data_IF_538489512157
#
_entry.id   IF_538489512157
#
_cell.length_a   1.000
_cell.length_b   1.000
_cell.length_c   1.000
_cell.angle_alpha   90.00
_cell.angle_beta   90.00
_cell.angle_gamma   90.00
#
_symmetry.space_group_name_H-M   'P 1'
#
loop_
_entity.id
_entity.type
_entity.pdbx_description
1 polymer ?
#
# COMPACT_ATOMS: atom_id res chain seq x y z
N UNK A 1 -1.64 -18.10 -10.18
CA UNK A 1 -2.52 -16.55 -9.86
C UNK A 1 -0.95 -15.63 -9.94
N UNK A 2 -0.82 -15.24 -10.34
CA UNK A 2 0.02 -13.78 -10.50
C UNK A 2 -0.53 -12.46 -10.03
N UNK A 3 -0.32 -12.27 -8.57
CA UNK A 3 -0.92 -10.86 -7.44
C UNK A 3 -0.69 -10.01 -7.96
N UNK A 4 1.14 -9.88 -8.92
CA UNK A 4 1.43 -8.84 -9.67
C UNK A 4 0.85 -8.52 -11.07
N UNK A 5 0.40 -8.85 -11.45
CA UNK A 5 -0.57 -8.79 -12.64
C UNK A 5 -1.96 -8.21 -12.33
N UNK A 6 -2.63 -8.72 -11.47
CA UNK A 6 -3.99 -8.39 -10.52
C UNK A 6 -3.68 -6.96 -10.31
N UNK A 7 -2.68 -6.26 -9.41
CA UNK A 7 -2.42 -5.06 -9.57
C UNK A 7 -2.43 -4.23 -10.72
N UNK A 8 -1.45 -4.61 -11.83
CA UNK A 8 -1.34 -3.88 -12.92
C UNK A 8 -2.35 -3.62 -13.51
N UNK A 9 -3.77 -4.72 -13.38
CA UNK A 9 -4.98 -4.37 -14.23
C UNK A 9 -5.65 -3.63 -13.51
N UNK A 10 -5.83 -3.54 -11.58
CA UNK A 10 -6.67 -2.75 -11.30
C UNK A 10 -6.25 -1.26 -11.37
N UNK A 11 -4.50 -1.19 -11.19
CA UNK A 11 -4.32 -0.09 -11.77
C UNK A 11 -4.69 0.93 -12.92
N UNK A 12 -4.76 0.26 -14.23
CA UNK A 12 -5.19 0.41 -15.36
C UNK A 12 -6.64 1.03 -15.37
N UNK A 13 -7.41 -0.29 -14.83
CA UNK A 13 -8.77 0.26 -14.12
C UNK A 13 -9.49 1.46 -13.84
N UNK A 14 -8.90 2.14 -12.95
CA UNK A 14 -8.57 2.98 -12.16
C UNK A 14 -8.36 4.34 -12.56
N UNK A 15 -7.12 4.95 -13.84
CA UNK A 15 -6.21 5.31 -14.11
C UNK A 15 -7.04 6.66 -14.74
N UNK A 16 -8.18 6.73 -14.84
CA UNK A 16 -9.17 7.91 -15.43
C UNK A 16 -9.48 8.56 -14.13
N UNK A 17 -9.55 8.20 -13.06
CA UNK A 17 -9.81 9.13 -11.43
C UNK A 17 -8.59 9.89 -10.95
N UNK A 18 -8.56 11.09 -10.38
CA UNK A 18 -7.31 11.77 -9.31
C UNK A 18 -7.12 10.51 -8.88
N UNK A 19 -5.54 10.38 -8.72
CA UNK A 19 -4.50 10.58 -7.95
C UNK A 19 -4.54 9.41 -7.00
N UNK A 20 -5.41 8.10 -6.66
CA UNK A 20 -5.92 6.72 -6.04
C UNK A 20 -4.81 6.31 -5.37
N UNK A 21 -4.49 6.60 -3.87
CA UNK A 21 -3.47 5.54 -3.42
C UNK A 21 -4.21 4.39 -2.86
N UNK A 22 -3.15 3.64 -3.43
CA UNK A 22 -3.37 1.96 -2.83
C UNK A 22 -3.24 1.20 -1.41
N UNK A 23 -3.73 0.87 -0.87
CA UNK A 23 -3.03 0.24 0.21
C UNK A 23 -3.10 -1.14 -0.20
N UNK A 24 -1.94 -1.74 0.28
CA UNK A 24 -1.46 -3.05 0.23
C UNK A 24 -1.57 -4.39 1.43
N UNK A 25 -2.25 -5.41 1.55
CA UNK A 25 -1.85 -5.81 2.79
C UNK A 25 -1.87 -7.62 2.68
N UNK A 26 -0.47 -7.88 3.24
CA UNK A 26 0.05 -9.17 3.16
C UNK A 26 1.18 -9.59 3.63
N UNK A 27 1.51 -11.00 4.38
CA UNK A 27 2.60 -11.77 4.99
C UNK A 27 2.97 -12.57 4.27
N UNK A 28 2.37 -13.24 3.00
CA UNK A 28 3.44 -14.46 2.65
C UNK A 28 4.52 -14.24 1.41
N UNK A 29 5.19 -14.77 0.92
CA UNK A 29 6.14 -14.72 -0.21
C UNK A 29 5.62 -14.23 -1.21
N UNK A 30 4.02 -14.80 -2.10
CA UNK A 30 4.21 -13.81 -3.31
C UNK A 30 3.41 -13.12 -3.16
N UNK A 31 3.44 -12.14 -2.18
CA UNK A 31 3.05 -11.12 -2.17
C UNK A 31 4.41 -10.33 -1.58
N UNK A 32 5.42 -10.18 -2.17
CA UNK A 32 6.72 -9.30 -2.78
C UNK A 32 6.71 -8.70 -4.09
N UNK A 33 5.80 -9.11 -4.84
CA UNK A 33 5.96 -8.79 -6.32
C UNK A 33 4.95 -7.90 -7.10
N UNK A 34 3.37 -8.03 -6.08
CA UNK A 34 3.08 -6.37 -6.03
C UNK A 34 3.07 -5.36 -5.38
N UNK A 35 3.96 -5.43 -4.55
CA UNK A 35 4.12 -4.26 -3.64
C UNK A 35 5.57 -3.69 -4.44
N UNK A 36 6.13 -3.83 -5.10
CA UNK A 36 6.99 -3.75 -6.28
C UNK A 36 6.18 -2.69 -7.38
N UNK A 37 5.21 -3.34 -7.42
CA UNK A 37 4.35 -1.88 -8.42
C UNK A 37 3.81 -1.08 -7.94
N UNK A 38 3.72 -0.74 -6.36
CA UNK A 38 3.29 0.67 -5.70
C UNK A 38 4.25 1.01 -5.82
N UNK A 39 3.46 2.83 -5.78
CA UNK A 39 4.14 3.87 -6.13
C UNK A 39 4.36 4.72 -4.57
N UNK A 40 4.76 5.36 -4.60
CA UNK A 40 5.50 6.83 -3.64
C UNK A 40 4.40 7.18 -2.91
N UNK A 41 3.48 7.17 -3.44
CA UNK A 41 1.93 7.99 -2.65
C UNK A 41 1.28 6.53 -2.30
N UNK A 42 1.47 5.10 -2.34
CA UNK A 42 0.59 4.52 -1.65
C UNK A 42 1.58 3.37 -0.32
N UNK A 43 0.88 2.56 -0.02
CA UNK A 43 0.92 2.15 1.62
C UNK A 43 1.39 0.38 1.09
N UNK A 44 1.58 0.25 1.52
CA UNK A 44 2.17 -1.41 2.44
C UNK A 44 2.08 -2.13 3.38
N UNK A 45 1.56 -3.14 3.69
CA UNK A 45 1.04 -3.01 5.14
C UNK A 45 1.60 -4.85 5.57
N UNK A 46 2.75 -4.90 5.72
CA UNK A 46 3.53 -6.26 6.14
C UNK A 46 3.26 -6.93 7.35
N UNK A 47 2.79 -8.08 7.56
CA UNK A 47 3.18 -8.68 8.58
C UNK A 47 3.99 -8.94 9.44
N UNK A 48 4.49 -8.44 10.69
CA UNK A 48 6.12 -8.52 11.16
C UNK A 48 6.02 -9.98 11.40
N UNK A 49 7.81 -10.03 10.94
CA UNK A 49 7.96 -11.35 11.27
C UNK A 49 7.43 -12.42 10.48
N UNK A 50 6.78 -12.12 9.47
CA UNK A 50 6.14 -13.13 8.30
C UNK A 50 7.18 -12.56 6.66
N UNK A 51 7.11 -14.00 5.62
CA UNK A 51 7.85 -13.96 4.33
C UNK A 51 7.83 -12.51 3.85
N UNK A 52 6.65 -11.62 3.46
CA UNK A 52 6.66 -10.16 2.93
C UNK A 52 7.60 -9.59 3.81
N UNK A 53 7.17 -9.16 5.25
CA UNK A 53 8.05 -8.22 5.95
C UNK A 53 9.42 -8.15 5.97
N UNK A 54 9.71 -9.88 5.94
CA UNK A 54 11.05 -10.10 6.21
C UNK A 54 11.92 -9.45 4.88
N UNK A 55 11.51 -9.90 3.35
CA UNK A 55 11.63 -9.48 2.03
C UNK A 55 12.31 -8.17 2.29
N UNK A 56 10.63 -7.24 2.50
CA UNK A 56 10.56 -5.85 2.77
C UNK A 56 12.12 -5.63 3.24
N UNK A 57 12.29 -5.85 4.42
CA UNK A 57 13.46 -5.45 5.91
C UNK A 57 14.98 -5.99 5.06
N UNK A 58 14.73 -6.84 4.12
CA UNK A 58 15.74 -7.03 3.18
C UNK A 58 16.35 -6.09 2.47
N UNK A 59 15.31 -5.95 1.42
CA UNK A 59 15.69 -4.99 0.37
C UNK A 59 14.80 -3.86 0.34
N UNK A 60 14.29 -2.57 1.31
CA UNK A 60 13.81 -1.81 1.58
C UNK A 60 13.65 -0.89 0.17
N UNK A 61 14.75 -0.53 -0.07
CA UNK A 61 15.37 0.77 -1.45
C UNK A 61 14.49 -0.08 -2.76
N UNK A 62 13.54 -1.32 -2.82
CA UNK A 62 13.30 -1.76 -3.86
C UNK A 62 11.52 -1.88 -3.72
N UNK A 63 11.10 -1.31 -2.61
CA UNK A 63 9.64 -0.96 -2.02
C UNK A 63 9.51 0.47 -2.13
N UNK A 64 8.58 1.46 -3.31
CA UNK A 64 8.84 2.48 -3.44
C UNK A 64 7.73 3.31 -2.67
N UNK A 65 6.31 2.41 -1.82
CA UNK A 65 5.60 2.21 -0.98
C UNK A 65 5.41 2.55 0.41
N UNK A 66 5.25 3.46 1.01
CA UNK A 66 5.11 3.41 2.26
C UNK A 66 4.99 2.21 3.31
N UNK A 67 6.32 1.88 4.06
CA UNK A 67 5.45 0.32 4.61
C UNK A 67 5.24 0.65 6.09
N UNK A 68 3.99 0.14 6.19
CA UNK A 68 3.60 -0.02 7.92
C UNK A 68 3.55 -1.13 7.93
N UNK A 69 4.11 -1.49 9.56
CA UNK A 69 4.39 -3.44 9.45
C UNK A 69 2.83 -3.15 10.75
N UNK A 70 2.34 -4.91 10.83
CA UNK A 70 1.40 -4.89 11.67
C UNK A 70 1.67 -6.17 12.86
N UNK A 71 1.68 -6.25 13.97
CA UNK A 71 1.31 -7.66 14.39
C UNK A 71 0.86 -8.11 14.81
N UNK A 72 -0.43 -7.45 15.10
CA UNK A 72 -1.76 -8.01 15.94
C UNK A 72 -2.92 -7.18 14.76
N UNK A 73 -4.48 -8.17 14.83
CA UNK A 73 -5.80 -7.54 14.20
C UNK A 73 -5.98 -6.06 14.84
N UNK A 74 -5.56 -5.88 15.96
CA UNK A 74 -5.59 -4.14 16.38
C UNK A 74 -4.77 -3.12 16.20
N UNK A 75 -3.97 -3.73 15.70
CA UNK A 75 -2.59 -2.88 15.15
C UNK A 75 -3.16 -2.67 13.52
N UNK A 76 -3.49 -3.88 12.75
CA UNK A 76 -3.61 -4.26 11.51
C UNK A 76 -4.88 -2.57 11.52
N UNK A 77 -5.87 -3.14 11.95
CA UNK A 77 -7.72 -1.89 12.26
C UNK A 77 -7.07 -0.31 12.37
N UNK A 78 -5.88 -0.40 13.74
CA UNK A 78 -5.57 0.86 14.20
C UNK A 78 -4.63 1.80 12.65
N UNK A 79 -4.02 1.01 12.68
CA UNK A 79 -3.04 1.41 11.17
C UNK A 79 -4.00 2.07 9.96
N UNK A 80 -4.92 0.79 9.69
CA UNK A 80 -5.69 1.27 8.35
C UNK A 80 -6.72 2.15 8.42
N UNK A 81 -7.26 2.37 9.70
CA UNK A 81 -8.16 3.33 9.40
C UNK A 81 -7.73 4.70 10.00
N UNK A 82 -6.01 5.10 10.08
CA UNK A 82 -5.43 6.25 10.11
C UNK A 82 -4.74 6.43 8.38
N UNK A 83 -4.76 5.61 8.08
CA UNK A 83 -4.19 5.51 6.79
C UNK A 83 -5.24 5.94 5.25
N UNK A 84 -6.81 5.45 5.98
CA UNK A 84 -7.44 5.51 5.20
C UNK A 84 -7.73 7.45 5.68
N UNK A 85 -8.16 7.49 6.78
CA UNK A 85 -8.12 9.17 7.18
C UNK A 85 -6.84 9.92 6.45
N UNK A 86 -5.98 9.84 6.66
CA UNK A 86 -5.27 10.35 5.73
C UNK A 86 -5.11 10.50 4.58
N UNK A 87 -5.37 10.02 3.57
CA UNK A 87 -6.00 9.96 2.57
C UNK A 87 -7.05 10.93 2.19
N UNK A 88 -8.09 10.61 2.66
CA UNK A 88 -9.44 11.03 2.74
C UNK A 88 -9.22 12.83 2.59
N UNK A 89 -8.29 13.51 3.74
CA UNK A 89 -7.66 14.38 4.38
C UNK A 89 -6.97 15.56 3.35
N UNK A 90 -5.99 14.42 2.93
CA UNK A 90 -4.83 14.92 1.67
C UNK A 90 -6.03 15.00 0.36
N UNK A 91 -6.67 14.44 -0.11
CA UNK A 91 -7.62 14.57 -0.96
C UNK A 91 -8.70 15.59 -1.10
N UNK A 92 -9.48 16.06 0.19
CA UNK A 92 -10.33 17.40 0.86
C UNK A 92 -9.16 18.40 0.40
N UNK A 93 -7.93 18.87 1.09
CA UNK A 93 -6.79 19.94 0.51
C UNK A 93 -6.61 19.93 -0.85
N UNK A 94 -6.04 19.11 -1.46
CA UNK A 94 -5.77 18.97 -2.74
C UNK A 94 -6.98 19.72 -3.46
N UNK A 95 -8.20 19.32 -3.50
CA UNK A 95 -9.85 19.56 -4.42
C UNK A 95 -9.87 21.18 -3.84
N UNK A 96 -9.83 21.64 -2.52
CA UNK A 96 -9.50 23.01 -2.49
C UNK A 96 -8.34 23.90 -2.76
N UNK A 97 -7.22 23.49 -2.89
CA UNK A 97 -5.55 24.49 -3.73
C UNK A 97 -6.05 24.73 -4.89
N UNK A 98 -7.33 23.63 -5.76
CA UNK A 98 -7.07 23.90 -6.80
C UNK A 98 -8.86 25.19 -7.20
N UNK A 99 -8.98 25.78 -6.62
CA UNK A 99 -10.07 26.77 -7.02
C UNK A 99 -9.60 27.60 -6.48
#
# INVERSE_FOLDING_TARGET
>A
MCKGQVIDEIQASVSGNSTKNFIYLGDGHGDYCPTLKLGGSDYVMPRKNYPLWKRICCEPLLVKAKVHEWSTGEELKGILLYLIDTITIQDNISKHQSV
#
